data_IF_156479909568
#
_entry.id   IF_156479909568
#
_cell.length_a   1.000
_cell.length_b   1.000
_cell.length_c   1.000
_cell.angle_alpha   90.00
_cell.angle_beta   90.00
_cell.angle_gamma   90.00
#
_symmetry.space_group_name_H-M   'P 1'
#
loop_
_entity.id
_entity.type
_entity.pdbx_description
1 polymer ?
#
# COMPACT_ATOMS: atom_id res chain seq x y z
N UNK A 1 -22.38 13.12 70.75
CA UNK A 1 -22.17 12.48 70.01
C UNK A 1 -21.02 13.31 68.75
N UNK A 2 -20.05 13.35 69.02
CA UNK A 2 -19.14 14.31 67.80
C UNK A 2 -18.37 13.64 66.92
N UNK A 3 -18.72 13.27 65.75
CA UNK A 3 -17.87 12.67 64.88
C UNK A 3 -16.87 13.31 64.09
N UNK A 4 -15.57 12.91 64.51
CA UNK A 4 -14.36 13.35 63.98
C UNK A 4 -13.88 13.13 62.69
N UNK A 5 -14.56 13.91 61.78
CA UNK A 5 -14.18 13.65 60.28
C UNK A 5 -12.57 13.90 59.78
N UNK A 6 -12.06 12.95 59.55
CA UNK A 6 -10.73 13.27 59.67
C UNK A 6 -10.57 13.89 57.87
N UNK A 7 -9.66 14.52 57.46
CA UNK A 7 -9.85 14.35 55.83
C UNK A 7 -8.70 13.58 55.43
N UNK A 8 -8.87 12.54 54.25
CA UNK A 8 -7.96 11.48 53.66
C UNK A 8 -6.84 12.54 52.55
N UNK A 9 -5.40 12.38 53.18
CA UNK A 9 -4.95 13.02 52.76
C UNK A 9 -4.32 11.77 51.92
N UNK A 10 -4.98 11.46 50.58
CA UNK A 10 -4.19 10.54 49.59
C UNK A 10 -2.62 11.13 49.14
N UNK A 11 -2.01 10.61 49.47
CA UNK A 11 -0.19 11.11 49.19
C UNK A 11 -0.27 10.05 48.22
N UNK A 12 -0.11 10.90 46.94
CA UNK A 12 -0.05 10.38 45.62
C UNK A 12 1.59 10.68 45.65
N UNK A 13 2.00 9.56 45.70
CA UNK A 13 3.67 8.52 45.67
C UNK A 13 3.50 8.78 44.20
N UNK A 14 4.56 9.01 43.13
CA UNK A 14 5.01 8.84 41.96
C UNK A 14 5.38 7.94 41.44
N UNK A 15 4.85 7.13 40.72
CA UNK A 15 4.93 5.41 39.76
C UNK A 15 6.53 5.42 39.79
N UNK A 16 7.34 4.41 40.58
CA UNK A 16 8.31 4.05 40.66
C UNK A 16 9.08 4.11 42.45
N UNK A 17 8.67 4.88 42.94
CA UNK A 17 9.32 5.60 44.46
C UNK A 17 8.88 4.57 45.73
N UNK A 18 7.69 3.92 45.61
CA UNK A 18 7.30 3.01 46.72
C UNK A 18 7.92 1.67 46.59
N UNK A 19 9.30 1.65 47.01
CA UNK A 19 9.81 0.45 47.41
C UNK A 19 8.55 -0.11 48.48
N UNK A 20 8.21 -1.42 47.93
CA UNK A 20 7.34 -2.09 48.67
C UNK A 20 7.77 -2.63 50.08
N UNK A 21 7.46 -1.75 51.22
CA UNK A 21 7.69 -1.79 52.60
C UNK A 21 7.68 -3.87 52.92
N UNK A 22 8.95 -4.77 53.05
CA UNK A 22 9.08 -5.56 53.45
C UNK A 22 8.19 -6.57 54.25
N UNK A 23 7.38 -7.31 54.30
CA UNK A 23 6.13 -7.17 55.46
C UNK A 23 6.64 -8.86 55.95
N UNK A 24 6.80 -8.73 57.22
CA UNK A 24 7.50 -9.52 58.20
C UNK A 24 6.07 -10.17 59.03
N UNK A 25 5.93 -11.28 58.80
CA UNK A 25 4.39 -12.10 59.34
C UNK A 25 4.62 -12.00 60.65
N UNK A 26 5.74 -12.00 61.55
CA UNK A 26 5.57 -12.05 63.30
C UNK A 26 6.41 -10.58 64.09
N UNK A 27 6.26 -9.82 63.12
CA UNK A 27 6.39 -8.12 64.05
C UNK A 27 8.13 -8.27 64.63
N UNK A 28 9.14 -9.47 64.47
CA UNK A 28 10.00 -9.02 65.30
C UNK A 28 10.73 -8.74 64.13
N UNK A 29 12.07 -8.47 65.20
CA UNK A 29 13.66 -7.95 64.52
C UNK A 29 13.94 -8.23 63.28
N UNK A 30 14.21 -7.02 62.24
CA UNK A 30 14.73 -6.96 60.81
C UNK A 30 15.94 -7.99 60.44
N UNK A 31 16.76 -8.67 61.50
CA UNK A 31 17.75 -9.33 61.22
C UNK A 31 17.52 -10.86 61.77
N UNK A 32 16.32 -11.05 62.39
CA UNK A 32 16.03 -12.31 63.37
C UNK A 32 15.10 -13.40 62.02
N UNK A 33 14.50 -12.58 61.56
CA UNK A 33 13.69 -13.70 60.34
C UNK A 33 14.45 -14.27 59.27
N UNK A 34 15.23 -13.33 58.57
CA UNK A 34 15.70 -14.45 57.73
C UNK A 34 16.67 -15.86 58.55
N UNK A 35 17.07 -15.48 59.63
CA UNK A 35 17.74 -16.78 59.96
C UNK A 35 17.38 -17.53 60.90
N UNK A 36 15.95 -17.53 61.42
CA UNK A 36 14.86 -18.06 61.47
C UNK A 36 14.01 -18.72 60.48
N UNK A 37 13.78 -18.08 58.89
CA UNK A 37 13.90 -18.58 58.09
C UNK A 37 14.75 -19.70 57.37
N UNK A 38 15.82 -19.20 57.58
CA UNK A 38 17.12 -20.32 56.64
C UNK A 38 17.04 -21.80 57.83
N UNK A 39 17.27 -21.68 59.40
CA UNK A 39 16.90 -22.73 60.26
C UNK A 39 15.81 -23.36 60.04
N UNK A 40 14.39 -22.72 59.49
CA UNK A 40 13.09 -23.55 59.40
C UNK A 40 13.43 -24.10 58.10
N UNK A 41 14.34 -23.42 57.29
CA UNK A 41 14.08 -24.37 55.79
C UNK A 41 15.22 -25.58 55.81
N UNK A 42 16.33 -25.57 57.00
CA UNK A 42 17.09 -26.54 57.33
C UNK A 42 16.95 -27.58 58.01
N UNK A 43 15.92 -27.07 59.01
CA UNK A 43 14.85 -28.35 59.57
C UNK A 43 13.87 -29.07 59.22
N UNK A 44 13.38 -28.24 57.83
CA UNK A 44 12.26 -29.08 57.19
C UNK A 44 13.41 -29.99 56.38
N UNK A 45 14.20 -29.20 55.88
CA UNK A 45 15.24 -30.46 54.58
C UNK A 45 15.59 -30.99 55.25
N UNK A 46 15.95 -31.16 56.28
CA UNK A 46 16.59 -32.38 56.77
C UNK A 46 15.86 -33.28 57.26
N UNK A 47 14.48 -32.60 57.89
CA UNK A 47 13.00 -33.83 58.09
C UNK A 47 12.68 -34.21 56.49
N UNK A 48 12.78 -33.52 55.65
CA UNK A 48 12.40 -34.33 54.04
C UNK A 48 13.39 -35.33 54.10
N UNK A 49 14.70 -35.09 53.97
CA UNK A 49 15.97 -35.97 54.08
C UNK A 49 15.71 -37.52 54.71
N UNK A 50 15.28 -37.08 55.95
CA UNK A 50 14.89 -38.53 56.59
C UNK A 50 13.81 -39.11 56.25
N UNK A 51 12.29 -38.60 55.78
CA UNK A 51 11.31 -38.92 55.43
C UNK A 51 11.92 -39.74 54.11
N UNK A 52 12.55 -39.81 53.17
CA UNK A 52 13.30 -39.90 52.02
C UNK A 52 14.18 -40.89 52.30
N UNK A 53 14.85 -41.26 53.20
CA UNK A 53 15.37 -42.48 53.28
C UNK A 53 14.72 -43.29 53.97
N UNK A 54 13.66 -42.81 54.86
CA UNK A 54 12.49 -43.65 55.06
C UNK A 54 11.70 -44.71 54.25
N UNK A 55 11.46 -43.28 53.27
CA UNK A 55 10.37 -43.94 52.44
C UNK A 55 11.32 -45.06 51.01
N UNK A 56 12.28 -44.71 50.86
CA UNK A 56 13.06 -45.71 50.12
C UNK A 56 13.70 -47.29 50.96
N UNK A 57 13.75 -47.20 52.31
CA UNK A 57 13.92 -48.15 53.34
C UNK A 57 12.61 -49.27 53.06
N UNK A 58 11.63 -48.28 53.28
CA UNK A 58 9.89 -48.85 52.99
C UNK A 58 9.80 -49.58 52.07
N UNK A 59 10.15 -49.06 50.52
CA UNK A 59 10.15 -49.88 49.05
C UNK A 59 10.77 -50.60 49.33
N UNK A 60 12.11 -50.76 49.87
CA UNK A 60 13.13 -52.23 49.92
C UNK A 60 12.06 -53.19 50.36
N UNK A 61 11.73 -52.94 51.91
CA UNK A 61 11.20 -54.12 52.26
C UNK A 61 9.66 -54.41 51.85
N UNK A 62 9.06 -53.68 51.36
CA UNK A 62 8.05 -53.74 50.14
C UNK A 62 8.31 -55.11 49.15
N UNK A 63 9.79 -54.47 48.48
CA UNK A 63 10.18 -55.84 47.59
C UNK A 63 10.22 -57.08 47.95
N UNK A 64 10.97 -56.97 48.66
CA UNK A 64 11.14 -58.44 49.50
C UNK A 64 10.23 -58.81 49.95
N UNK A 65 9.38 -58.28 50.07
CA UNK A 65 8.14 -59.10 51.06
C UNK A 65 7.41 -59.97 49.58
N UNK A 66 7.65 -58.52 48.56
CA UNK A 66 6.44 -59.36 47.56
C UNK A 66 7.37 -60.19 47.15
N UNK A 67 8.27 -60.53 46.65
CA UNK A 67 9.84 -61.37 46.12
C UNK A 67 9.10 -62.55 46.95
N UNK A 68 9.22 -62.65 48.54
CA UNK A 68 9.11 -64.04 49.12
C UNK A 68 7.42 -64.08 48.70
N UNK A 69 6.33 -63.59 48.57
CA UNK A 69 5.00 -63.46 48.43
C UNK A 69 5.09 -64.33 46.91
N UNK A 70 5.98 -64.19 45.75
CA UNK A 70 5.72 -64.40 44.96
C UNK A 70 6.48 -66.12 44.48
N UNK A 71 7.55 -66.00 45.32
CA UNK A 71 8.27 -67.17 45.79
C UNK A 71 7.04 -68.22 46.47
N UNK A 72 6.15 -68.02 47.20
CA UNK A 72 5.53 -68.69 47.66
C UNK A 72 3.73 -69.33 47.16
N UNK A 73 3.76 -67.93 45.80
CA UNK A 73 2.56 -68.32 45.12
C UNK A 73 3.17 -69.32 43.94
N UNK A 74 4.05 -69.33 43.50
CA UNK A 74 4.70 -69.95 42.74
C UNK A 74 4.95 -71.58 43.10
N UNK A 75 5.35 -71.69 44.65
CA UNK A 75 5.10 -72.64 45.50
C UNK A 75 3.65 -73.29 45.34
N UNK A 76 2.56 -72.97 45.90
CA UNK A 76 1.28 -72.97 46.05
C UNK A 76 0.93 -73.66 44.91
N UNK A 77 1.29 -72.62 43.44
CA UNK A 77 0.29 -73.30 42.13
C UNK A 77 0.72 -74.54 41.64
N UNK A 78 2.26 -74.79 42.06
CA UNK A 78 2.94 -76.43 41.37
C UNK A 78 2.73 -76.98 42.84
N UNK A 79 2.46 -76.92 43.96
CA UNK A 79 1.87 -77.63 44.90
C UNK A 79 -0.04 -78.10 44.45
N UNK A 80 -0.92 -77.30 43.89
CA UNK A 80 -1.73 -77.38 43.86
C UNK A 80 -2.22 -77.98 42.08
N UNK A 81 -1.34 -77.73 41.09
CA UNK A 81 -1.18 -78.51 39.70
C UNK A 81 -0.26 -79.69 40.54
N UNK A 82 0.35 -80.31 41.34
CA UNK A 82 0.74 -81.96 41.09
C UNK A 82 -0.20 -82.19 42.28
N UNK A 83 -1.51 -81.55 43.02
CA UNK A 83 -2.47 -82.56 43.71
C UNK A 83 -3.78 -83.14 43.05
N UNK A 84 -3.91 -82.47 41.78
CA UNK A 84 -4.29 -83.13 40.29
C UNK A 84 -6.07 -83.16 40.18
N UNK A 85 -6.89 -82.45 41.25
CA UNK A 85 -8.64 -82.60 40.56
C UNK A 85 -9.20 -81.73 41.76
N UNK A 86 -8.93 -81.46 43.16
CA UNK A 86 -9.35 -80.80 44.35
C UNK A 86 -8.89 -79.20 44.31
N UNK A 87 -8.02 -78.74 43.41
CA UNK A 87 -7.08 -77.39 43.60
C UNK A 87 -7.75 -76.32 42.43
N UNK A 88 -8.62 -77.16 41.83
CA UNK A 88 -8.91 -75.78 40.11
C UNK A 88 -9.32 -74.70 41.00
N UNK A 89 -9.86 -74.17 42.07
CA UNK A 89 -10.18 -73.16 42.56
C UNK A 89 -8.70 -72.51 42.88
N UNK A 90 -7.66 -73.06 43.02
CA UNK A 90 -6.27 -72.46 43.20
C UNK A 90 -5.36 -71.76 41.91
N UNK A 91 -5.68 -72.64 41.06
CA UNK A 91 -4.81 -72.19 39.61
C UNK A 91 -6.07 -70.86 39.11
N UNK A 92 -7.71 -71.11 39.39
CA UNK A 92 -8.45 -69.88 38.77
C UNK A 92 -8.62 -68.65 39.67
N UNK A 93 -7.84 -68.53 40.73
CA UNK A 93 -7.39 -67.81 41.69
C UNK A 93 -6.19 -67.11 41.41
N UNK A 94 -4.95 -67.78 40.88
CA UNK A 94 -4.14 -67.29 40.45
C UNK A 94 -3.98 -66.56 38.81
N UNK A 95 -4.99 -67.14 37.75
CA UNK A 95 -5.87 -66.48 36.55
C UNK A 95 -6.00 -65.24 37.29
N UNK A 96 -7.15 -64.93 38.03
CA UNK A 96 -8.34 -63.55 38.39
C UNK A 96 -6.88 -62.77 39.26
N UNK A 97 -5.97 -63.01 39.84
CA UNK A 97 -4.53 -62.20 40.26
C UNK A 97 -4.00 -61.43 39.41
N UNK A 98 -3.61 -62.63 37.90
CA UNK A 98 -2.95 -61.77 36.96
C UNK A 98 -3.51 -61.52 35.94
N UNK A 99 -4.98 -61.00 36.01
CA UNK A 99 -6.21 -60.24 35.43
C UNK A 99 -6.34 -58.90 36.07
N UNK A 100 -6.10 -58.99 37.56
CA UNK A 100 -6.65 -57.87 38.39
C UNK A 100 -5.11 -56.67 38.19
N UNK A 101 -4.06 -57.56 38.13
CA UNK A 101 -2.62 -57.09 38.23
C UNK A 101 -2.75 -56.70 36.50
N UNK A 102 -3.03 -56.78 35.82
CA UNK A 102 -3.21 -56.31 34.18
C UNK A 102 -3.92 -55.10 34.08
N UNK A 103 -4.94 -55.19 34.68
CA UNK A 103 -6.15 -54.52 34.94
C UNK A 103 -5.24 -53.25 35.69
N UNK A 104 -4.67 -53.16 36.62
CA UNK A 104 -4.22 -52.43 37.60
C UNK A 104 -2.78 -51.55 36.92
N UNK A 105 -2.37 -52.58 36.05
CA UNK A 105 -1.35 -51.80 34.86
C UNK A 105 -2.09 -50.91 34.15
N UNK A 106 -3.01 -51.32 33.11
CA UNK A 106 -4.07 -50.74 32.26
C UNK A 106 -4.35 -49.05 32.92
N UNK A 107 -5.33 -49.50 34.30
CA UNK A 107 -5.34 -48.08 34.83
C UNK A 107 -4.76 -47.20 34.95
N UNK A 108 -2.98 -47.39 35.59
CA UNK A 108 -1.99 -46.78 35.69
C UNK A 108 -2.03 -46.03 34.49
N UNK A 109 -1.75 -46.66 33.18
CA UNK A 109 -1.46 -46.18 32.16
C UNK A 109 -1.95 -45.24 31.56
N UNK A 110 -3.34 -45.12 31.84
CA UNK A 110 -4.83 -44.54 31.10
C UNK A 110 -4.32 -43.27 32.60
N UNK A 111 -4.10 -43.07 33.78
CA UNK A 111 -4.06 -41.58 34.76
C UNK A 111 -3.29 -41.59 34.66
N UNK A 112 -1.62 -42.02 34.22
CA UNK A 112 -0.78 -41.30 33.36
C UNK A 112 -0.89 -40.27 32.71
N UNK A 113 -1.39 -41.00 30.98
CA UNK A 113 -1.88 -40.32 29.95
C UNK A 113 -2.69 -38.94 30.34
N UNK A 114 -3.76 -39.57 31.27
CA UNK A 114 -5.11 -37.95 31.55
C UNK A 114 -4.05 -37.26 32.20
N UNK A 115 -3.37 -37.86 33.31
CA UNK A 115 -2.47 -36.45 33.94
C UNK A 115 -1.37 -36.18 33.05
N UNK A 116 -0.83 -36.33 31.86
CA UNK A 116 -0.27 -36.18 30.81
C UNK A 116 -1.05 -34.76 30.07
N UNK A 117 -2.37 -35.27 29.38
CA UNK A 117 -3.29 -34.50 29.09
C UNK A 117 -3.91 -33.67 29.78
N UNK A 118 -4.01 -33.19 30.89
CA UNK A 118 -4.50 -32.39 32.11
C UNK A 118 -3.19 -31.22 32.20
N UNK A 119 -1.64 -32.08 32.09
CA UNK A 119 -0.65 -30.77 32.30
C UNK A 119 -0.50 -29.93 31.47
N UNK A 120 -1.01 -30.73 30.40
CA UNK A 120 -0.98 -29.64 28.79
C UNK A 120 -2.19 -28.78 28.27
N UNK A 121 -3.43 -29.01 29.00
CA UNK A 121 -4.39 -28.01 29.49
C UNK A 121 -4.22 -27.39 30.36
N UNK A 122 -3.66 -26.74 30.64
CA UNK A 122 -2.94 -25.35 31.40
C UNK A 122 -4.39 -24.55 31.62
N UNK A 123 -5.57 -24.19 32.42
CA UNK A 123 -6.26 -23.46 32.08
C UNK A 123 -6.32 -22.16 32.21
N UNK A 124 -4.93 -21.31 31.91
CA UNK A 124 -4.63 -20.33 31.95
C UNK A 124 -3.75 -19.83 30.64
N UNK A 125 -3.51 -21.02 30.12
CA UNK A 125 -2.92 -21.04 28.50
C UNK A 125 -4.34 -20.65 27.59
N UNK A 126 -5.57 -21.88 28.22
CA UNK A 126 -6.81 -21.45 26.98
C UNK A 126 -7.09 -20.58 27.14
N UNK A 127 -7.45 -19.64 28.61
CA UNK A 127 -8.02 -18.67 29.18
C UNK A 127 -7.46 -17.47 28.16
N UNK A 128 -5.70 -17.47 27.97
CA UNK A 128 -5.09 -16.45 27.09
C UNK A 128 -5.41 -16.83 25.67
N UNK A 129 -5.27 -18.20 25.29
CA UNK A 129 -5.59 -18.60 24.20
C UNK A 129 -7.12 -17.88 23.33
N UNK A 130 -7.83 -18.03 24.31
CA UNK A 130 -9.60 -17.39 24.22
C UNK A 130 -9.43 -15.91 24.20
N UNK A 131 -8.69 -15.62 24.85
CA UNK A 131 -8.55 -13.73 24.91
C UNK A 131 -7.94 -13.80 23.70
N UNK A 132 -7.01 -14.18 23.13
CA UNK A 132 -6.17 -13.58 21.93
C UNK A 132 -7.31 -13.98 20.62
N UNK A 133 -7.98 -15.14 20.74
CA UNK A 133 -8.84 -15.23 19.50
C UNK A 133 -9.88 -14.72 19.76
N UNK A 134 -10.02 -13.84 20.75
CA UNK A 134 -11.54 -13.41 20.90
C UNK A 134 -11.28 -11.51 20.02
N UNK A 135 -10.15 -10.94 20.89
CA UNK A 135 -9.30 -10.23 20.36
C UNK A 135 -9.07 -9.97 18.24
N UNK A 136 -8.43 -11.28 17.85
CA UNK A 136 -8.24 -11.40 16.31
C UNK A 136 -9.87 -11.62 15.61
N UNK A 137 -10.70 -12.03 16.57
CA UNK A 137 -11.99 -11.97 15.63
C UNK A 137 -12.69 -10.51 15.70
N UNK A 138 -12.12 -9.62 16.56
CA UNK A 138 -12.89 -8.66 16.51
C UNK A 138 -11.99 -7.66 15.11
N UNK A 139 -10.63 -7.65 14.70
CA UNK A 139 -9.85 -7.17 14.07
C UNK A 139 -10.10 -7.68 12.75
N UNK A 140 -10.38 -9.36 12.39
CA UNK A 140 -10.79 -9.68 11.28
C UNK A 140 -12.29 -8.42 10.84
N UNK A 141 -13.27 -8.75 12.01
CA UNK A 141 -14.69 -7.90 11.78
C UNK A 141 -13.94 -6.30 11.27
N UNK A 142 -13.76 -5.83 11.71
CA UNK A 142 -13.11 -4.34 11.64
C UNK A 142 -12.63 -4.22 10.14
N UNK A 143 -11.73 -5.13 9.90
CA UNK A 143 -10.52 -5.74 8.36
C UNK A 143 -11.99 -5.69 7.29
N UNK A 144 -13.14 -6.71 8.25
CA UNK A 144 -14.18 -7.03 6.88
C UNK A 144 -14.65 -5.58 6.60
N UNK A 145 -15.05 -4.70 7.77
CA UNK A 145 -16.38 -3.36 7.23
C UNK A 145 -15.24 -2.76 6.62
N UNK A 146 -14.12 -2.26 7.09
CA UNK A 146 -13.07 -1.49 6.15
C UNK A 146 -12.85 -1.81 4.34
N UNK A 147 -13.06 -3.43 4.18
CA UNK A 147 -13.20 -3.67 2.94
C UNK A 147 -14.37 -3.68 1.91
N UNK A 148 -15.52 -3.45 2.57
CA UNK A 148 -17.01 -3.58 2.64
C UNK A 148 -16.72 -1.77 2.25
N UNK A 149 -16.53 -0.83 2.91
CA UNK A 149 -17.00 0.14 3.11
C UNK A 149 -15.78 0.82 1.74
N UNK A 150 -14.76 0.34 1.99
CA UNK A 150 -13.55 0.56 0.73
C UNK A 150 -13.91 0.15 -0.80
N UNK A 151 -14.98 -0.87 -0.81
CA UNK A 151 -15.74 -1.70 -2.20
C UNK A 151 -16.69 -0.22 -2.62
N UNK A 152 -17.48 -0.03 -1.86
CA UNK A 152 -18.47 1.06 -1.94
C UNK A 152 -18.19 2.44 -1.78
N UNK A 153 -16.85 2.77 -1.66
CA UNK A 153 -16.40 4.23 -2.28
C UNK A 153 -15.99 4.19 -3.72
N UNK A 154 -15.54 2.87 -3.73
CA UNK A 154 -14.53 2.75 -5.33
C UNK A 154 -16.34 2.64 -5.89
N UNK A 155 -17.37 2.02 -5.88
CA UNK A 155 -18.17 2.25 -6.54
C UNK A 155 -18.93 3.50 -6.88
N UNK A 156 -18.65 4.35 -6.05
CA UNK A 156 -19.24 5.88 -6.00
C UNK A 156 -18.35 6.80 -6.32
N UNK A 157 -17.14 6.50 -6.40
CA UNK A 157 -15.84 6.72 -7.20
C UNK A 157 -16.26 6.72 -8.64
N UNK A 158 -15.89 6.18 -9.06
CA UNK A 158 -16.81 5.19 -10.31
C UNK A 158 -17.94 6.12 -10.55
N UNK A 159 -18.76 6.03 -10.22
CA UNK A 159 -20.56 7.18 -10.59
C UNK A 159 -20.09 8.37 -10.35
N UNK A 160 -18.99 8.86 -9.75
CA UNK A 160 -18.96 10.62 -9.59
C UNK A 160 -17.56 10.85 -10.99
N UNK A 161 -16.99 9.97 -11.24
CA UNK A 161 -16.31 10.01 -12.89
C UNK A 161 -17.28 9.67 -13.63
N UNK A 162 -17.88 8.83 -13.88
CA UNK A 162 -18.94 8.79 -14.99
C UNK A 162 -20.13 9.87 -15.37
N UNK A 163 -20.49 10.54 -14.01
CA UNK A 163 -21.00 11.95 -14.26
C UNK A 163 -20.33 12.66 -14.54
N UNK A 164 -18.89 13.44 -14.14
CA UNK A 164 -18.18 13.87 -14.70
C UNK A 164 -17.98 13.78 -16.06
N UNK A 165 -17.50 12.62 -16.59
CA UNK A 165 -16.90 12.46 -18.21
C UNK A 165 -18.92 12.71 -18.95
N UNK A 166 -19.83 12.42 -18.44
CA UNK A 166 -21.08 12.51 -19.35
C UNK A 166 -21.62 14.37 -19.06
N UNK A 167 -20.73 14.27 -18.00
CA UNK A 167 -21.29 16.21 -18.15
C UNK A 167 -21.29 16.70 -19.09
N UNK A 168 -21.42 18.14 -19.71
CA UNK A 168 -22.05 19.03 -20.65
C UNK A 168 -20.52 20.09 -20.23
N UNK A 169 -20.16 19.98 -18.73
CA UNK A 169 -18.85 21.09 -18.64
C UNK A 169 -17.69 20.33 -19.40
N UNK A 170 -17.53 19.07 -19.12
CA UNK A 170 -16.41 18.16 -19.43
C UNK A 170 -16.20 17.89 -21.16
N UNK A 171 -17.11 18.05 -21.89
CA UNK A 171 -17.39 18.50 -23.34
C UNK A 171 -16.56 19.08 -23.86
N UNK A 172 -17.40 20.23 -22.87
CA UNK A 172 -17.27 21.98 -23.10
C UNK A 172 -15.98 22.48 -23.34
N UNK A 173 -15.38 21.68 -22.05
CA UNK A 173 -13.74 21.54 -21.76
C UNK A 173 -12.87 21.31 -22.54
N UNK A 174 -13.20 20.29 -23.54
CA UNK A 174 -12.91 18.97 -24.33
C UNK A 174 -12.86 19.82 -25.63
N UNK A 175 -13.71 20.36 -25.99
CA UNK A 175 -13.79 21.39 -27.26
C UNK A 175 -12.83 22.47 -27.63
N UNK A 176 -12.55 23.21 -26.17
CA UNK A 176 -11.80 24.20 -25.77
C UNK A 176 -10.71 23.85 -25.95
N UNK A 177 -10.11 22.74 -25.34
CA UNK A 177 -8.97 21.26 -25.72
C UNK A 177 -8.33 21.46 -27.15
N UNK A 178 -9.25 20.96 -28.02
CA UNK A 178 -9.44 21.00 -29.23
C UNK A 178 -9.11 22.32 -30.24
N UNK A 179 -9.71 23.35 -30.13
CA UNK A 179 -9.45 24.82 -30.42
C UNK A 179 -8.07 25.14 -29.86
N UNK A 180 -7.32 25.05 -28.95
CA UNK A 180 -6.38 25.28 -28.53
C UNK A 180 -5.15 24.59 -29.41
N UNK A 181 -5.66 23.90 -29.17
CA UNK A 181 -4.90 22.48 -30.07
C UNK A 181 -4.36 22.97 -31.68
N UNK A 182 -5.74 23.48 -32.59
CA UNK A 182 -5.39 23.96 -33.83
C UNK A 182 -5.21 24.98 -33.74
N UNK A 183 -5.05 26.56 -32.52
CA UNK A 183 -4.45 27.55 -33.08
C UNK A 183 -2.98 26.87 -32.57
N UNK A 184 -2.78 26.06 -32.31
CA UNK A 184 -1.34 25.85 -31.36
C UNK A 184 -0.61 25.26 -32.88
N UNK A 185 -1.11 24.68 -33.63
CA UNK A 185 -0.62 23.77 -34.81
C UNK A 185 -0.17 24.76 -35.96
N UNK A 186 -1.72 25.71 -36.05
CA UNK A 186 -2.02 26.23 -37.08
C UNK A 186 -0.37 27.52 -36.98
N UNK A 187 -0.50 27.91 -35.75
CA UNK A 187 0.39 29.08 -35.49
C UNK A 187 1.79 28.87 -35.55
N UNK A 188 2.45 26.95 -35.44
CA UNK A 188 3.37 26.63 -35.36
C UNK A 188 3.69 27.02 -37.17
N UNK A 189 2.96 26.50 -37.91
CA UNK A 189 2.80 26.49 -39.75
C UNK A 189 3.23 27.74 -39.68
N UNK A 190 2.84 28.68 -39.70
CA UNK A 190 2.29 29.74 -40.04
C UNK A 190 4.07 30.71 -39.77
N UNK A 191 4.58 30.28 -38.25
CA UNK A 191 6.03 30.81 -38.16
C UNK A 191 6.75 30.11 -38.86
N UNK A 192 6.60 28.31 -39.47
CA UNK A 192 7.78 27.93 -40.38
C UNK A 192 7.72 28.72 -41.93
N UNK A 193 6.31 28.76 -42.26
CA UNK A 193 6.15 29.59 -43.70
C UNK A 193 6.62 31.07 -43.86
N UNK A 194 6.65 32.02 -42.28
CA UNK A 194 7.34 33.20 -42.31
C UNK A 194 8.83 32.92 -42.21
N UNK A 195 9.35 32.01 -41.13
CA UNK A 195 11.05 31.68 -41.28
C UNK A 195 11.66 31.20 -42.78
N UNK A 196 10.76 30.46 -43.21
CA UNK A 196 11.01 30.17 -44.53
C UNK A 196 11.18 31.48 -45.92
N UNK A 197 10.30 32.50 -45.47
CA UNK A 197 10.08 33.71 -46.23
C UNK A 197 10.90 34.27 -46.00
N UNK A 198 11.30 34.45 -45.01
CA UNK A 198 12.73 35.25 -44.66
C UNK A 198 13.88 34.75 -45.06
N UNK A 199 13.90 33.32 -44.79
CA UNK A 199 15.21 32.80 -45.78
C UNK A 199 15.45 32.98 -47.20
N UNK A 200 14.02 32.94 -47.85
CA UNK A 200 14.21 33.14 -49.21
C UNK A 200 14.43 34.54 -49.13
N UNK A 201 13.98 35.94 -48.57
CA UNK A 201 13.81 36.90 -48.73
C UNK A 201 15.39 37.48 -48.36
N UNK A 202 16.20 36.89 -47.55
CA UNK A 202 17.72 36.98 -47.19
C UNK A 202 18.73 36.91 -48.51
N UNK A 203 18.13 35.20 -48.59
CA UNK A 203 19.02 34.60 -49.75
C UNK A 203 18.84 35.88 -51.08
N UNK A 204 17.84 35.94 -51.65
CA UNK A 204 17.33 36.58 -53.08
C UNK A 204 18.43 37.96 -52.48
N UNK A 205 18.27 38.83 -51.30
CA UNK A 205 18.92 39.78 -50.83
C UNK A 205 20.64 39.85 -51.07
N UNK A 206 21.06 38.80 -50.70
CA UNK A 206 22.17 38.40 -51.03
C UNK A 206 22.46 38.25 -52.70
N UNK A 207 22.03 37.86 -53.44
CA UNK A 207 21.91 37.51 -54.81
C UNK A 207 21.52 39.22 -55.23
N UNK A 208 20.93 39.97 -55.12
CA UNK A 208 20.47 41.43 -55.99
C UNK A 208 21.20 42.23 -55.42
N UNK A 209 22.14 42.15 -54.50
CA UNK A 209 23.32 43.00 -53.84
C UNK A 209 24.17 43.14 -54.80
N UNK A 210 24.24 42.25 -55.59
CA UNK A 210 25.31 42.31 -56.88
C UNK A 210 24.61 42.65 -57.85
N UNK A 211 23.71 42.75 -58.26
CA UNK A 211 22.45 43.40 -59.12
C UNK A 211 21.60 44.56 -58.80
N UNK A 212 22.28 45.86 -57.91
CA UNK A 212 22.24 47.29 -57.75
C UNK A 212 21.03 47.53 -59.35
N UNK A 213 20.16 47.34 -59.55
CA UNK A 213 19.10 48.08 -60.03
C UNK A 213 18.49 49.12 -60.02
N UNK A 214 18.64 50.33 -60.70
CA UNK A 214 17.80 50.89 -60.80
C UNK A 214 16.60 51.31 -60.61
N UNK A 215 15.57 51.84 -59.69
CA UNK A 215 14.28 51.83 -59.60
C UNK A 215 14.06 52.84 -60.47
N UNK A 216 13.36 51.81 -61.19
CA UNK A 216 12.15 52.56 -61.97
C UNK A 216 11.06 52.65 -61.56
N UNK A 217 11.27 54.00 -61.39
CA UNK A 217 9.25 54.70 -61.35
C UNK A 217 8.71 55.00 -62.15
N UNK A 218 7.72 53.66 -61.50
CA UNK A 218 6.52 53.00 -62.51
C UNK A 218 5.40 54.42 -62.59
N UNK A 219 4.91 54.54 -63.88
CA UNK A 219 3.83 55.49 -64.48
C UNK A 219 3.05 55.31 -63.59
N UNK A 220 2.15 56.35 -62.83
CA UNK A 220 1.09 56.97 -62.01
C UNK A 220 -0.43 56.26 -62.37
N UNK A 221 -0.37 55.41 -63.86
CA UNK A 221 -1.69 55.19 -63.45
C UNK A 221 -1.85 53.06 -63.78
N UNK A 222 -0.38 52.76 -63.54
CA UNK A 222 -0.07 51.42 -63.56
C UNK A 222 0.79 51.02 -61.51
N UNK A 223 0.44 51.90 -60.73
CA UNK A 223 0.26 51.79 -59.82
C UNK A 223 -0.67 51.21 -58.97
N UNK A 224 -2.19 51.66 -59.26
CA UNK A 224 -3.18 51.52 -58.64
C UNK A 224 -3.26 50.29 -59.34
N UNK A 225 -3.41 49.46 -60.44
CA UNK A 225 -3.16 47.92 -60.74
C UNK A 225 -2.14 47.25 -59.74
N UNK A 226 -1.31 47.55 -59.71
CA UNK A 226 -0.20 47.13 -58.71
C UNK A 226 -0.52 46.50 -57.61
N UNK A 227 -0.93 47.88 -56.87
CA UNK A 227 -1.80 47.54 -55.67
C UNK A 227 -2.98 46.43 -55.29
N UNK A 228 -3.70 47.06 -56.55
CA UNK A 228 -5.25 45.98 -56.93
C UNK A 228 -4.53 44.67 -56.76
N UNK A 229 -3.58 44.33 -57.48
CA UNK A 229 -3.05 42.70 -57.75
C UNK A 229 -2.36 42.22 -56.35
N UNK A 230 -2.11 43.18 -55.90
CA UNK A 230 -1.13 42.58 -54.15
C UNK A 230 -2.24 42.71 -53.22
N UNK A 231 -3.06 43.28 -53.49
CA UNK A 231 -4.07 43.15 -52.68
C UNK A 231 -5.35 41.62 -52.67
N UNK A 232 -5.59 41.52 -54.10
CA UNK A 232 -6.21 40.52 -54.32
C UNK A 232 -5.14 39.02 -54.20
N UNK A 233 -4.19 38.67 -54.19
CA UNK A 233 -3.16 38.26 -53.90
C UNK A 233 -3.43 37.95 -51.74
N UNK A 234 -3.21 38.77 -51.34
CA UNK A 234 -3.39 38.81 -50.17
C UNK A 234 -4.66 38.07 -49.62
N UNK A 235 -5.83 38.93 -50.26
CA UNK A 235 -7.29 37.78 -49.70
C UNK A 235 -7.23 36.56 -50.27
N UNK A 236 -6.72 36.43 -51.37
CA UNK A 236 -6.32 34.76 -51.68
C UNK A 236 -5.66 33.93 -50.35
N UNK A 237 -4.83 34.43 -50.48
CA UNK A 237 -3.61 33.85 -49.02
C UNK A 237 -4.05 33.78 -48.13
N UNK A 238 -5.18 34.69 -47.91
CA UNK A 238 -5.92 34.51 -46.65
C UNK A 238 -7.20 33.77 -46.22
N UNK A 239 -7.87 33.56 -47.99
CA UNK A 239 -8.75 32.83 -47.71
C UNK A 239 -8.36 31.34 -47.64
N UNK A 240 -7.17 31.22 -48.92
CA UNK A 240 -6.65 29.57 -48.42
C UNK A 240 -6.09 29.33 -46.94
N UNK A 241 -5.38 30.38 -46.35
CA UNK A 241 -5.41 30.14 -44.69
C UNK A 241 -6.61 29.80 -44.03
N UNK A 242 -7.48 30.38 -44.17
CA UNK A 242 -9.18 30.54 -43.11
C UNK A 242 -8.99 29.00 -43.45
N UNK A 243 -9.44 28.35 -45.03
CA UNK A 243 -9.45 27.20 -45.18
C UNK A 243 -8.58 25.81 -44.34
N UNK A 244 -7.58 26.13 -44.27
CA UNK A 244 -6.25 25.25 -43.94
C UNK A 244 -6.42 25.29 -42.37
N UNK A 245 -6.99 25.95 -41.60
CA UNK A 245 -7.10 26.25 -40.43
C UNK A 245 -8.70 25.51 -40.06
N UNK A 246 -9.96 25.71 -40.44
CA UNK A 246 -10.98 25.34 -40.86
C UNK A 246 -10.94 23.38 -40.66
N UNK A 247 -10.57 23.07 -41.90
CA UNK A 247 -9.99 21.54 -42.25
C UNK A 247 -8.71 21.17 -40.39
N UNK A 248 -7.92 21.69 -40.38
CA UNK A 248 -7.27 21.25 -39.00
C UNK A 248 -8.06 21.47 -37.64
N UNK A 249 -8.71 22.22 -37.94
CA UNK A 249 -9.65 22.41 -36.15
C UNK A 249 -10.59 21.50 -36.15
N UNK A 250 -11.34 21.11 -37.88
CA UNK A 250 -12.15 19.84 -38.11
C UNK A 250 -11.19 18.38 -37.51
N UNK A 251 -10.25 18.55 -37.94
CA UNK A 251 -9.76 17.29 -37.72
C UNK A 251 -8.94 16.71 -36.40
N UNK A 252 -8.72 18.29 -35.88
CA UNK A 252 -8.45 17.68 -34.32
C UNK A 252 -9.84 17.90 -33.39
N UNK A 253 -10.74 18.25 -33.52
CA UNK A 253 -11.64 18.13 -32.89
C UNK A 253 -12.31 16.94 -33.10
N UNK A 254 -12.77 16.63 -34.18
CA UNK A 254 -13.19 14.97 -34.43
C UNK A 254 -12.24 13.71 -33.34
N UNK A 255 -10.35 14.39 -33.72
CA UNK A 255 -9.54 13.35 -32.72
C UNK A 255 -9.82 13.73 -31.32
N UNK A 256 -10.19 14.99 -30.79
CA UNK A 256 -10.85 14.85 -29.03
C UNK A 256 -12.02 14.27 -28.90
N UNK A 257 -13.20 14.20 -29.56
CA UNK A 257 -14.19 13.59 -29.81
C UNK A 257 -13.75 12.12 -29.63
N UNK A 258 -12.89 11.53 -30.50
CA UNK A 258 -12.92 10.00 -30.60
C UNK A 258 -12.16 9.52 -29.05
N UNK A 259 -10.93 10.59 -28.57
CA UNK A 259 -10.60 10.17 -27.19
C UNK A 259 -12.08 10.60 -25.84
N UNK A 260 -12.71 10.86 -26.27
CA UNK A 260 -13.91 11.44 -25.09
C UNK A 260 -14.68 10.36 -25.13
N UNK A 261 -15.17 9.75 -26.64
CA UNK A 261 -15.85 8.65 -26.47
C UNK A 261 -14.96 7.12 -25.90
N UNK A 262 -13.76 6.83 -26.05
CA UNK A 262 -12.77 5.86 -25.53
C UNK A 262 -12.71 6.35 -23.94
N UNK A 263 -12.75 7.42 -23.31
CA UNK A 263 -12.98 7.68 -21.95
C UNK A 263 -14.37 7.31 -21.18
N UNK A 264 -15.14 7.46 -22.36
CA UNK A 264 -16.39 7.15 -21.63
C UNK A 264 -16.84 5.78 -21.78
N UNK A 265 -16.13 4.93 -22.97
CA UNK A 265 -15.82 3.45 -22.79
C UNK A 265 -15.46 3.28 -21.88
N UNK A 266 -14.26 3.37 -20.91
CA UNK A 266 -13.83 3.15 -19.74
C UNK A 266 -14.46 3.32 -18.72
N UNK A 267 -15.48 4.33 -18.82
CA UNK A 267 -16.02 4.11 -17.51
C UNK A 267 -17.38 3.62 -17.40
N UNK A 268 -17.50 2.61 -18.89
CA UNK A 268 -18.61 1.76 -19.07
C UNK A 268 -18.59 0.76 -18.68
N UNK A 269 -17.05 0.46 -18.84
CA UNK A 269 -16.82 -0.85 -18.42
C UNK A 269 -16.34 -0.89 -17.10
N UNK A 270 -16.10 0.31 -16.15
CA UNK A 270 -16.11 0.31 -14.76
C UNK A 270 -17.08 0.26 -14.31
N UNK A 271 -18.45 0.74 -14.61
CA UNK A 271 -19.49 0.10 -13.97
C UNK A 271 -20.01 -0.95 -14.55
N UNK A 272 -19.42 -2.06 -15.03
CA UNK A 272 -19.77 -3.60 -15.91
C UNK A 272 -20.94 -3.11 -16.72
N UNK A 273 -20.47 -2.22 -18.05
CA UNK A 273 -21.83 -1.99 -19.22
C UNK A 273 -20.53 -2.81 -20.30
N UNK A 274 -21.09 -3.08 -21.59
CA UNK A 274 -21.10 -3.36 -22.64
C UNK A 274 -19.98 -2.02 -23.12
N UNK A 275 -18.76 -2.21 -23.83
CA UNK A 275 -18.30 -0.63 -24.76
C UNK A 275 -18.65 -0.41 -25.41
N UNK A 276 -18.93 0.27 -26.41
CA UNK A 276 -19.09 0.39 -27.76
C UNK A 276 -18.06 0.83 -28.84
N UNK A 277 -17.92 -0.12 -29.72
CA UNK A 277 -16.88 -0.41 -30.65
C UNK A 277 -16.91 1.13 -31.52
N UNK A 278 -15.76 1.12 -31.52
CA UNK A 278 -15.20 3.09 -31.49
C UNK A 278 -14.36 2.88 -33.10
N UNK A 279 -13.73 1.46 -33.27
CA UNK A 279 -13.10 0.93 -34.63
C UNK A 279 -13.23 1.44 -35.94
N UNK A 280 -14.86 1.48 -36.12
CA UNK A 280 -15.28 1.81 -37.28
C UNK A 280 -15.27 3.39 -37.42
N UNK A 281 -15.30 3.91 -36.49
CA UNK A 281 -15.40 5.55 -36.32
C UNK A 281 -13.66 6.03 -36.37
N UNK A 282 -13.27 5.48 -35.72
CA UNK A 282 -11.73 5.68 -36.38
C UNK A 282 -10.85 5.68 -37.12
N UNK A 283 -11.62 4.65 -37.95
CA UNK A 283 -11.36 4.07 -39.76
C UNK A 283 -11.38 5.65 -40.43
N UNK A 284 -13.42 6.20 -40.06
CA UNK A 284 -13.43 7.59 -40.79
C UNK A 284 -13.19 8.53 -40.54
N UNK A 285 -12.81 8.54 -39.32
CA UNK A 285 -12.56 10.18 -38.49
C UNK A 285 -11.13 10.26 -38.12
N UNK A 286 -10.37 9.28 -37.75
CA UNK A 286 -8.99 9.10 -37.63
C UNK A 286 -7.96 9.86 -38.54
N UNK A 287 -6.82 10.26 -38.10
CA UNK A 287 -5.86 10.72 -38.88
C UNK A 287 -5.20 9.50 -39.56
N UNK A 288 -5.37 9.57 -41.00
CA UNK A 288 -4.45 8.09 -41.62
C UNK A 288 -2.86 8.30 -41.01
N UNK A 289 -2.72 7.06 -40.58
CA UNK A 289 -1.14 7.05 -39.92
C UNK A 289 -0.01 7.47 -40.79
N UNK A 290 -0.11 8.12 -41.80
CA UNK A 290 0.83 8.40 -42.64
C UNK A 290 0.93 9.94 -42.70
N UNK A 291 0.17 10.75 -42.39
CA UNK A 291 0.44 12.03 -41.66
C UNK A 291 1.06 11.98 -40.05
N UNK A 292 0.85 11.62 -38.94
CA UNK A 292 1.34 11.55 -37.61
C UNK A 292 3.32 10.98 -38.13
N UNK A 293 3.15 10.00 -38.67
CA UNK A 293 4.70 9.60 -38.93
C UNK A 293 5.42 11.17 -39.83
N UNK A 294 4.75 11.72 -41.06
CA UNK A 294 5.54 12.49 -41.57
C UNK A 294 5.78 14.06 -40.64
N UNK A 295 5.02 14.02 -39.90
CA UNK A 295 5.13 15.01 -38.77
C UNK A 295 6.17 15.04 -37.29
N UNK A 296 6.06 13.81 -37.15
CA UNK A 296 7.20 13.08 -36.41
C UNK A 296 8.21 13.47 -37.04
N UNK A 297 8.42 12.79 -37.57
CA UNK A 297 10.03 12.80 -38.70
C UNK A 297 10.46 14.12 -38.68
N UNK A 298 9.58 15.14 -39.56
CA UNK A 298 9.91 16.59 -39.16
C UNK A 298 10.33 17.52 -38.15
N UNK A 299 9.55 16.97 -37.29
CA UNK A 299 10.22 17.20 -35.99
C UNK A 299 10.82 16.92 -35.40
N UNK A 300 11.81 15.39 -35.52
CA UNK A 300 13.03 14.77 -35.10
C UNK A 300 14.41 15.13 -35.90
N UNK A 301 13.81 15.91 -37.56
CA UNK A 301 14.75 16.54 -38.18
C UNK A 301 14.77 17.70 -38.03
N UNK A 302 14.39 18.70 -37.15
CA UNK A 302 14.22 20.14 -36.91
C UNK A 302 14.97 20.20 -35.69
N UNK A 303 14.84 19.16 -34.84
CA UNK A 303 15.79 19.30 -33.66
C UNK A 303 16.86 18.70 -33.96
N UNK A 304 17.62 17.64 -34.97
CA UNK A 304 18.49 17.29 -35.12
C UNK A 304 19.72 18.40 -35.94
N UNK A 305 18.63 19.14 -37.07
CA UNK A 305 19.36 20.75 -37.15
C UNK A 305 19.51 21.54 -35.90
N UNK A 306 18.84 22.34 -35.51
CA UNK A 306 18.78 22.57 -34.52
C UNK A 306 20.36 22.24 -33.39
N UNK A 307 20.90 20.75 -33.27
CA UNK A 307 22.19 20.68 -32.38
C UNK A 307 22.59 20.63 -33.04
N UNK A 308 23.27 21.08 -35.18
CA UNK A 308 24.30 21.28 -35.81
C UNK A 308 24.44 22.33 -35.75
N UNK A 309 23.64 23.45 -35.79
CA UNK A 309 24.64 25.20 -35.35
C UNK A 309 25.08 25.02 -34.20
N UNK A 310 26.41 24.80 -34.07
CA UNK A 310 27.77 25.34 -33.89
C UNK A 310 26.76 26.60 -33.11
N UNK A 311 27.33 27.05 -31.90
CA UNK A 311 27.26 28.22 -31.34
C UNK A 311 28.46 29.10 -31.65
N UNK A 312 27.89 30.08 -32.52
CA UNK A 312 28.58 31.32 -33.32
C UNK A 312 29.01 32.19 -31.61
N UNK A 313 29.80 31.83 -30.78
CA UNK A 313 30.83 32.82 -30.24
C UNK A 313 30.30 34.19 -29.43
N UNK A 314 29.57 33.94 -28.80
CA UNK A 314 28.52 34.82 -27.65
C UNK A 314 30.25 34.84 -26.66
N UNK A 315 30.78 36.40 -27.58
CA UNK A 315 31.75 37.33 -26.49
C UNK A 315 31.26 37.35 -25.18
N UNK A 316 31.91 37.56 -24.30
CA UNK A 316 31.50 37.63 -23.02
C UNK A 316 31.05 39.05 -22.87
N UNK A 317 29.68 39.18 -22.93
CA UNK A 317 29.21 40.78 -22.18
C UNK A 317 29.21 40.96 -20.79
N UNK A 318 30.19 41.69 -20.59
CA UNK A 318 30.85 42.51 -19.27
C UNK A 318 29.17 43.16 -18.45
N UNK A 319 29.16 41.94 -16.81
CA UNK A 319 27.95 42.54 -16.87
C UNK A 319 27.55 44.07 -15.80
N UNK A 320 28.42 45.03 -16.63
CA UNK A 320 28.99 46.38 -16.00
C UNK A 320 27.72 47.00 -17.39
N UNK A 321 27.19 46.31 -18.40
CA UNK A 321 26.20 47.15 -20.05
C UNK A 321 24.92 46.80 -19.48
N UNK A 322 24.15 46.35 -18.50
CA UNK A 322 23.21 45.53 -18.01
C UNK A 322 22.76 47.07 -18.19
N UNK A 323 21.35 48.12 -18.74
CA UNK A 323 20.87 49.66 -18.28
C UNK A 323 19.99 48.78 -17.27
N UNK A 324 20.19 49.95 -15.78
CA UNK A 324 19.13 49.36 -14.32
C UNK A 324 18.18 49.54 -14.99
N UNK A 325 17.28 48.95 -14.30
CA UNK A 325 15.56 49.22 -14.85
C UNK A 325 15.12 50.73 -14.16
N UNK A 326 14.52 51.42 -15.09
CA UNK A 326 13.88 52.61 -14.81
C UNK A 326 13.03 52.18 -13.55
N UNK A 327 12.75 52.66 -12.72
CA UNK A 327 11.84 52.46 -11.53
C UNK A 327 10.20 53.40 -12.14
N UNK A 328 9.27 52.17 -11.92
CA UNK A 328 8.20 52.17 -12.34
C UNK A 328 7.81 53.68 -11.41
N UNK A 329 7.55 54.67 -11.96
CA UNK A 329 6.51 55.69 -11.09
C UNK A 329 5.37 55.30 -10.67
N UNK A 330 5.06 55.44 -9.47
CA UNK A 330 3.78 55.22 -9.02
C UNK A 330 2.65 55.89 -9.29
N UNK A 331 1.02 55.02 -9.98
CA UNK A 331 0.38 56.45 -10.59
C UNK A 331 -0.30 56.01 -8.82
N UNK A 332 -0.23 57.60 -8.97
CA UNK A 332 -1.68 58.12 -7.38
C UNK A 332 -3.03 57.66 -7.99
N UNK A 333 -3.54 57.17 -7.42
CA UNK A 333 -5.20 57.01 -7.47
C UNK A 333 -5.49 58.03 -6.64
N UNK A 334 -5.93 59.14 -7.40
CA UNK A 334 -7.02 59.90 -6.83
C UNK A 334 -8.46 59.29 -6.37
N UNK A 335 -8.91 58.94 -5.38
CA UNK A 335 -10.46 59.04 -4.91
C UNK A 335 -11.35 59.76 -4.96
N UNK A 336 -12.34 59.85 -5.53
CA UNK A 336 -13.38 60.70 -5.38
C UNK A 336 -14.53 59.83 -5.54
#
# INVERSE_FOLDING_TARGET
MSTINRPVTALIYPRGTCKAQTFYFRGDDIHKEPEFLDNKFRSAKIQYDRAKTELDEEKQQYEKVQAELAKREGYTVTLASALGDESNQTEENAKLRTQITKLQDEIEKFDNAISEAKDQQHPGLLAQLQKERTFYNAEIEDLRISIFTGIDNIRNDKEQIAKIVTSKEYTDASMVKSDRMAFQKFYSQLRTKMDKQFAEFSAKQAESAKQRQIRVKLPPSIDPLCTQRNNAILEKEEVIRNKEFAELRKKLTAQVLLDQLETMNQTIIALGGEPVDIEEIREKYGAQPQQQQEEEAKEQQSTKQRQIRSPTRTSARNWKDIPKPRSRTAYSTTRK
#
